data_IF_272654531266
#
_entry.id   IF_272654531266
#
_cell.length_a   1.000
_cell.length_b   1.000
_cell.length_c   1.000
_cell.angle_alpha   90.00
_cell.angle_beta   90.00
_cell.angle_gamma   90.00
#
_symmetry.space_group_name_H-M   'P 1'
#
loop_
_entity.id
_entity.type
_entity.pdbx_description
1 polymer ?
#
# COMPACT_ATOMS: atom_id res chain seq x y z
N UNK A 1 -61.03 23.96 48.93
CA UNK A 1 -61.36 22.90 48.16
C UNK A 1 -59.57 23.16 47.54
N UNK A 2 -59.08 22.44 47.94
CA UNK A 2 -57.27 22.82 47.82
C UNK A 2 -56.65 22.11 46.38
N UNK A 3 -55.70 23.29 45.77
CA UNK A 3 -54.52 22.63 44.92
C UNK A 3 -54.80 21.67 43.77
N UNK A 4 -54.70 22.63 42.50
CA UNK A 4 -54.20 21.69 41.23
C UNK A 4 -53.47 23.09 40.65
N UNK A 5 -52.82 23.11 39.70
CA UNK A 5 -52.10 24.08 38.51
C UNK A 5 -50.84 25.05 39.35
N UNK A 6 -49.71 24.38 39.51
CA UNK A 6 -48.48 25.00 39.69
C UNK A 6 -47.60 24.41 39.27
N UNK A 7 -47.70 23.09 38.96
CA UNK A 7 -46.67 22.03 38.75
C UNK A 7 -46.10 21.47 37.41
N UNK A 8 -47.21 21.98 36.25
CA UNK A 8 -46.81 21.79 35.31
C UNK A 8 -46.47 22.63 33.86
N UNK A 9 -45.39 24.42 34.59
CA UNK A 9 -45.06 24.87 33.70
C UNK A 9 -43.46 24.92 33.76
N UNK A 10 -43.19 24.28 35.07
CA UNK A 10 -42.02 23.96 34.76
C UNK A 10 -40.99 22.31 34.14
N UNK A 11 -41.76 21.81 33.34
CA UNK A 11 -41.18 21.10 33.31
C UNK A 11 -40.89 21.03 31.59
N UNK A 12 -42.02 22.01 31.10
CA UNK A 12 -41.40 22.11 29.50
C UNK A 12 -40.53 23.21 29.42
N UNK A 13 -40.27 24.13 30.20
CA UNK A 13 -38.79 25.07 30.11
C UNK A 13 -37.48 24.28 30.50
N UNK A 14 -37.57 23.29 31.03
CA UNK A 14 -36.40 22.48 31.27
C UNK A 14 -35.84 21.58 30.14
N UNK A 15 -37.01 21.28 29.04
CA UNK A 15 -36.74 20.00 28.40
C UNK A 15 -36.45 20.51 27.05
N UNK A 16 -36.43 22.08 27.17
CA UNK A 16 -36.29 23.02 25.54
C UNK A 16 -34.59 23.55 26.01
N UNK A 17 -34.64 23.58 27.32
CA UNK A 17 -32.75 24.44 27.56
C UNK A 17 -31.59 22.84 27.39
N UNK A 18 -32.38 21.84 27.45
CA UNK A 18 -31.30 20.45 27.34
C UNK A 18 -31.38 20.05 25.83
N UNK A 19 -32.16 20.06 25.29
CA UNK A 19 -32.58 19.73 23.22
C UNK A 19 -31.59 21.49 22.89
N UNK A 20 -31.78 22.66 23.51
CA UNK A 20 -30.74 23.17 22.89
C UNK A 20 -29.43 23.41 23.10
N UNK A 21 -29.14 23.04 24.28
CA UNK A 21 -27.34 22.56 24.22
C UNK A 21 -26.85 21.73 23.63
N UNK A 22 -27.93 20.65 23.28
CA UNK A 22 -27.65 19.06 22.81
C UNK A 22 -27.71 19.55 20.79
N UNK A 23 -28.17 20.33 20.97
CA UNK A 23 -28.01 20.36 19.01
C UNK A 23 -26.63 21.86 19.01
N UNK A 24 -26.19 22.61 19.92
CA UNK A 24 -25.47 23.44 19.77
C UNK A 24 -24.01 22.65 20.05
N UNK A 25 -24.01 21.50 20.58
CA UNK A 25 -22.68 20.38 20.69
C UNK A 25 -22.53 19.61 19.80
N UNK A 26 -23.61 19.60 18.73
CA UNK A 26 -23.48 18.70 17.13
C UNK A 26 -23.11 19.45 16.20
N UNK A 27 -23.94 21.02 16.02
CA UNK A 27 -23.28 21.97 14.66
C UNK A 27 -21.41 22.10 14.44
N UNK A 28 -20.82 21.38 15.39
CA UNK A 28 -19.69 21.72 15.26
C UNK A 28 -18.95 20.34 14.77
N UNK A 29 -18.99 19.93 13.40
CA UNK A 29 -18.49 19.42 12.41
C UNK A 29 -19.35 18.54 11.64
N UNK A 30 -19.83 19.99 10.39
CA UNK A 30 -19.91 18.77 9.25
C UNK A 30 -19.43 20.35 8.10
N UNK A 31 -18.13 20.36 8.36
CA UNK A 31 -17.84 21.27 7.18
C UNK A 31 -17.32 20.05 5.98
N UNK A 32 -18.84 20.22 5.23
CA UNK A 32 -18.28 19.42 4.27
C UNK A 32 -17.21 20.02 3.00
N UNK A 33 -16.61 20.79 3.44
CA UNK A 33 -15.01 20.92 2.96
C UNK A 33 -14.31 19.28 2.58
N UNK A 34 -14.08 19.20 1.13
CA UNK A 34 -12.89 18.19 0.98
C UNK A 34 -11.58 18.37 1.46
N UNK A 35 -11.65 17.64 2.69
CA UNK A 35 -10.52 17.48 3.54
C UNK A 35 -9.10 16.90 2.66
N UNK A 36 -8.38 18.28 2.80
CA UNK A 36 -7.10 18.19 1.67
C UNK A 36 -5.91 17.92 2.42
N UNK A 37 -4.74 17.70 1.87
CA UNK A 37 -3.35 17.70 2.69
C UNK A 37 -2.80 18.57 2.13
N UNK A 38 -2.27 19.45 3.06
CA UNK A 38 -1.02 20.30 1.95
C UNK A 38 0.28 20.52 2.76
N UNK A 39 1.64 20.32 2.07
CA UNK A 39 2.99 20.74 2.51
C UNK A 39 3.30 19.40 2.67
N UNK A 40 4.30 19.25 3.11
CA UNK A 40 5.83 18.29 3.22
C UNK A 40 5.71 17.03 4.76
N UNK A 41 5.60 15.63 4.43
CA UNK A 41 5.82 15.21 5.28
C UNK A 41 6.72 14.40 5.71
N UNK A 42 7.75 14.35 6.73
CA UNK A 42 8.90 13.44 6.58
C UNK A 42 8.92 12.43 7.65
N UNK A 43 9.66 10.98 7.48
CA UNK A 43 9.42 9.78 8.16
C UNK A 43 11.13 9.33 8.17
N UNK A 44 12.36 9.61 9.27
CA UNK A 44 13.34 9.06 9.23
C UNK A 44 13.56 8.15 10.24
N UNK A 45 14.29 7.07 10.09
CA UNK A 45 14.48 5.94 10.82
C UNK A 45 15.78 5.30 10.63
N UNK A 46 16.91 5.14 11.52
CA UNK A 46 18.38 4.89 10.97
C UNK A 46 18.97 5.55 9.59
N UNK A 47 19.04 4.54 8.68
CA UNK A 47 19.26 5.35 7.35
C UNK A 47 17.90 5.20 6.50
N UNK A 48 17.60 5.37 6.75
CA UNK A 48 15.96 5.60 6.32
C UNK A 48 15.59 6.99 6.20
N UNK A 49 15.16 7.42 5.09
CA UNK A 49 14.88 9.02 4.73
C UNK A 49 13.64 8.78 4.03
N UNK A 50 12.25 9.18 3.87
CA UNK A 50 11.50 9.19 3.03
C UNK A 50 10.08 10.28 3.70
N UNK A 51 9.64 11.04 2.39
CA UNK A 51 8.35 11.76 2.80
C UNK A 51 8.00 11.81 1.84
N UNK A 52 6.45 12.55 1.95
CA UNK A 52 5.37 13.26 0.84
C UNK A 52 5.55 14.62 0.92
N UNK A 53 4.90 14.94 -0.34
CA UNK A 53 4.83 16.31 -0.56
C UNK A 53 2.98 16.44 -1.04
N UNK A 54 1.94 16.75 -0.21
CA UNK A 54 0.37 16.57 -0.77
C UNK A 54 0.69 18.00 -1.11
N UNK A 55 -0.55 18.33 -2.77
CA UNK A 55 -0.75 19.64 -3.12
C UNK A 55 -1.83 19.54 -2.54
N UNK A 56 -3.00 20.70 -2.88
CA UNK A 56 -4.58 20.49 -2.44
C UNK A 56 -5.41 19.99 -3.36
N UNK A 57 -4.80 20.16 -4.51
CA UNK A 57 -5.61 19.68 -5.86
C UNK A 57 -5.66 18.47 -5.59
N UNK A 58 -5.65 17.17 -4.65
CA UNK A 58 -5.15 15.82 -4.83
C UNK A 58 -4.02 15.23 -4.87
N UNK A 59 -3.51 15.60 -5.30
CA UNK A 59 -1.87 15.20 -5.56
C UNK A 59 -1.17 14.45 -4.68
N UNK A 60 -0.10 13.80 -5.07
CA UNK A 60 0.85 13.66 -3.94
C UNK A 60 1.96 13.17 -4.39
N UNK A 61 3.74 13.62 -4.55
CA UNK A 61 4.29 13.02 -4.30
C UNK A 61 5.77 12.29 -3.60
N UNK A 62 6.00 11.05 -3.53
CA UNK A 62 7.08 10.33 -2.30
C UNK A 62 8.11 9.89 -2.87
N UNK A 63 9.12 10.48 -1.66
CA UNK A 63 10.25 9.77 -2.05
C UNK A 63 10.59 8.98 -0.73
N UNK A 64 11.83 7.92 -1.42
CA UNK A 64 12.13 6.70 -0.12
C UNK A 64 13.41 6.34 -0.33
N UNK A 65 14.60 6.71 0.21
CA UNK A 65 15.64 6.22 -0.16
C UNK A 65 15.91 5.31 1.83
N UNK A 66 16.85 4.25 1.47
CA UNK A 66 17.36 3.38 2.45
C UNK A 66 18.68 2.77 1.57
N UNK A 67 19.77 3.07 2.27
CA UNK A 67 21.07 2.22 1.98
C UNK A 67 20.95 2.53 0.34
N UNK A 68 21.59 1.67 -0.42
CA UNK A 68 21.29 1.57 -2.12
C UNK A 68 19.63 1.60 -3.00
N UNK A 69 19.01 1.71 -2.44
CA UNK A 69 17.50 1.86 -2.41
C UNK A 69 16.66 3.32 -2.45
N UNK A 70 17.15 3.88 -3.66
CA UNK A 70 15.92 5.05 -4.05
C UNK A 70 15.04 4.97 -5.10
N UNK A 71 13.91 5.30 -4.17
CA UNK A 71 12.36 5.35 -5.34
C UNK A 71 11.78 6.37 -4.85
N UNK A 72 10.05 6.07 -5.97
CA UNK A 72 9.76 7.57 -5.38
C UNK A 72 8.05 6.48 -6.27
N UNK A 73 7.06 7.69 -5.87
CA UNK A 73 6.14 7.49 -6.28
C UNK A 73 5.09 8.78 -6.73
N UNK A 74 4.23 8.98 -7.49
CA UNK A 74 3.61 10.24 -7.61
C UNK A 74 2.09 9.71 -7.87
N UNK A 75 1.15 9.93 -7.71
CA UNK A 75 -0.61 9.93 -7.62
C UNK A 75 -1.28 10.94 -7.12
N UNK A 76 -2.31 10.63 -6.53
CA UNK A 76 -3.56 11.03 -6.28
C UNK A 76 -4.23 10.68 -4.46
N UNK A 77 -4.77 11.22 -3.80
CA UNK A 77 -5.35 11.07 -2.57
C UNK A 77 -6.35 11.35 -2.69
N UNK A 78 -7.00 10.39 -1.29
CA UNK A 78 -8.26 10.65 -0.63
C UNK A 78 -8.88 10.39 0.57
N UNK A 79 -9.07 11.06 1.20
CA UNK A 79 -9.58 11.14 2.79
C UNK A 79 -11.06 10.56 3.18
N UNK A 80 -11.23 9.56 3.59
CA UNK A 80 -11.91 9.37 4.09
C UNK A 80 -12.38 8.93 5.99
N UNK A 81 -12.94 10.12 6.70
CA UNK A 81 -12.69 10.40 7.32
C UNK A 81 -11.11 10.71 8.22
N UNK A 82 -10.60 10.05 8.89
CA UNK A 82 -9.23 9.96 9.33
C UNK A 82 -8.37 9.12 8.49
N UNK A 83 -8.73 8.14 7.74
CA UNK A 83 -7.70 7.60 6.83
C UNK A 83 -7.47 8.31 5.85
N UNK A 84 -6.01 8.06 5.25
CA UNK A 84 -5.54 9.03 3.82
C UNK A 84 -5.69 7.63 3.34
N UNK A 85 -5.94 7.45 2.10
CA UNK A 85 -6.24 6.46 1.06
C UNK A 85 -5.20 6.51 -0.20
N UNK A 86 -4.11 6.33 -0.35
CA UNK A 86 -3.43 6.53 -1.56
C UNK A 86 -3.61 6.01 -2.96
N UNK A 87 -3.55 6.52 -3.82
CA UNK A 87 -3.29 5.72 -5.46
C UNK A 87 -2.50 6.21 -6.50
N UNK A 88 -1.37 5.48 -6.29
CA UNK A 88 0.38 5.46 -7.13
C UNK A 88 -0.57 5.55 -8.95
N UNK A 89 -0.01 5.93 -9.47
CA UNK A 89 0.23 6.26 -10.92
C UNK A 89 0.88 4.86 -11.53
N UNK A 90 1.56 4.19 -10.15
CA UNK A 90 2.14 2.74 -10.31
C UNK A 90 1.29 2.18 -9.92
N UNK A 91 0.76 1.30 -11.26
CA UNK A 91 0.14 -0.32 -10.98
C UNK A 91 0.58 -1.27 -10.10
N UNK A 92 0.28 -1.94 -8.78
CA UNK A 92 1.06 -2.49 -8.10
C UNK A 92 0.72 -4.32 -8.69
N UNK A 93 1.39 -4.96 -8.62
CA UNK A 93 1.24 -6.48 -9.42
C UNK A 93 2.10 -6.19 -10.43
N UNK A 94 2.11 -5.34 -10.62
CA UNK A 94 3.29 -5.11 -12.07
C UNK A 94 4.56 -4.93 -12.59
N UNK A 95 5.36 -5.27 -12.04
CA UNK A 95 6.75 -5.33 -11.91
C UNK A 95 7.60 -6.28 -13.29
N UNK A 96 7.19 -7.20 -12.93
CA UNK A 96 7.37 -8.08 -14.44
C UNK A 96 6.44 -8.30 -15.57
N UNK A 97 7.26 -7.90 -16.76
CA UNK A 97 6.13 -8.34 -17.93
C UNK A 97 6.48 -10.01 -18.37
N UNK A 98 5.42 -10.98 -18.81
CA UNK A 98 6.17 -12.10 -19.45
C UNK A 98 6.30 -11.98 -20.66
N UNK A 99 7.54 -12.36 -20.75
CA UNK A 99 7.93 -12.08 -22.32
C UNK A 99 7.37 -13.42 -23.25
N UNK A 100 7.61 -14.45 -22.60
CA UNK A 100 7.76 -15.84 -23.00
C UNK A 100 6.91 -17.29 -22.02
N UNK A 101 5.99 -17.98 -22.42
CA UNK A 101 5.84 -19.26 -21.64
C UNK A 101 5.47 -20.32 -22.46
N UNK A 102 5.63 -21.62 -21.98
CA UNK A 102 5.65 -22.43 -22.21
C UNK A 102 5.86 -23.86 -21.76
N UNK A 103 5.43 -24.83 -22.06
CA UNK A 103 5.66 -26.29 -21.44
C UNK A 103 7.06 -27.02 -21.67
N UNK A 104 7.75 -27.19 -20.87
CA UNK A 104 9.28 -27.84 -21.05
C UNK A 104 9.03 -29.41 -20.34
N UNK A 105 10.10 -30.18 -20.19
CA UNK A 105 10.52 -31.17 -19.62
C UNK A 105 10.43 -31.31 -18.34
N UNK A 106 10.10 -30.99 -17.11
CA UNK A 106 11.16 -31.31 -16.03
C UNK A 106 10.62 -30.09 -14.98
N UNK A 107 11.12 -29.64 -14.11
CA UNK A 107 10.43 -28.46 -13.20
C UNK A 107 10.47 -27.37 -13.74
N UNK A 108 9.72 -26.60 -12.72
CA UNK A 108 9.27 -24.71 -12.93
C UNK A 108 10.45 -24.40 -13.26
N UNK A 109 10.93 -23.67 -13.97
CA UNK A 109 11.47 -23.00 -14.70
C UNK A 109 10.98 -21.32 -14.98
N UNK A 110 11.95 -20.39 -14.41
CA UNK A 110 12.05 -19.17 -14.66
C UNK A 110 12.88 -18.02 -14.81
N UNK A 111 12.96 -17.49 -15.95
CA UNK A 111 14.63 -17.04 -16.59
C UNK A 111 14.02 -15.59 -16.34
N UNK A 112 14.49 -14.12 -15.58
CA UNK A 112 14.65 -12.77 -15.73
C UNK A 112 15.48 -12.07 -17.05
N UNK A 113 14.82 -11.77 -17.70
CA UNK A 113 16.00 -11.11 -18.70
C UNK A 113 16.00 -9.44 -18.32
N UNK A 114 17.21 -9.16 -17.64
CA UNK A 114 18.15 -7.73 -17.81
C UNK A 114 19.13 -7.60 -18.51
N UNK A 115 19.15 -6.47 -18.51
CA UNK A 115 20.78 -5.97 -18.72
C UNK A 115 21.66 -6.02 -17.70
N UNK A 116 21.02 -5.76 -16.33
CA UNK A 116 21.84 -5.76 -15.31
C UNK A 116 21.71 -6.92 -14.50
N UNK A 117 23.09 -7.84 -14.57
CA UNK A 117 22.95 -9.16 -13.59
C UNK A 117 22.27 -8.57 -12.72
N UNK A 118 22.76 -7.74 -11.75
CA UNK A 118 22.36 -7.34 -10.04
C UNK A 118 20.72 -7.23 -9.80
N UNK A 119 19.98 -6.94 -10.72
CA UNK A 119 18.45 -6.62 -10.82
C UNK A 119 18.57 -8.13 -11.29
N UNK A 120 18.73 -8.82 -12.11
CA UNK A 120 18.06 -10.29 -12.98
C UNK A 120 18.12 -11.14 -11.29
N UNK A 121 19.10 -11.37 -10.78
CA UNK A 121 19.66 -11.97 -9.63
C UNK A 121 18.45 -11.90 -8.41
N UNK A 122 18.06 -10.89 -7.96
CA UNK A 122 17.57 -10.22 -6.85
C UNK A 122 15.83 -10.41 -7.37
N UNK A 123 15.41 -11.62 -7.26
CA UNK A 123 14.10 -12.26 -7.66
C UNK A 123 13.68 -13.24 -6.85
N UNK A 124 12.67 -12.96 -6.16
CA UNK A 124 11.80 -14.36 -5.92
C UNK A 124 10.88 -14.59 -6.32
N UNK A 125 10.89 -16.37 -6.41
CA UNK A 125 9.36 -16.65 -7.06
C UNK A 125 8.96 -17.46 -5.89
N UNK A 126 7.84 -17.45 -5.99
CA UNK A 126 6.55 -18.01 -4.67
C UNK A 126 5.91 -18.66 -5.21
N UNK A 127 5.96 -20.18 -5.39
CA UNK A 127 4.93 -21.03 -5.89
C UNK A 127 3.78 -21.49 -5.05
N UNK A 128 2.40 -21.59 -5.12
CA UNK A 128 1.34 -21.90 -3.90
C UNK A 128 0.95 -23.66 -4.49
N UNK A 129 0.91 -24.30 -3.64
CA UNK A 129 0.22 -25.85 -3.97
C UNK A 129 -0.25 -25.95 -2.51
N UNK A 130 -1.68 -26.09 -2.82
CA UNK A 130 -2.52 -26.46 -1.88
C UNK A 130 -2.65 -25.49 -0.54
N UNK A 131 -2.37 -24.31 -1.34
CA UNK A 131 -2.98 -23.00 -0.37
C UNK A 131 -1.06 -22.94 0.41
N UNK A 132 0.23 -23.77 0.43
CA UNK A 132 0.79 -24.04 1.01
C UNK A 132 2.27 -22.95 0.16
N UNK A 133 2.88 -21.98 0.61
CA UNK A 133 3.98 -21.43 0.01
C UNK A 133 5.72 -22.13 -0.29
N UNK A 134 5.79 -21.87 -1.57
CA UNK A 134 7.27 -22.42 -1.87
C UNK A 134 8.21 -21.59 -2.61
N UNK A 135 9.26 -20.97 -1.63
CA UNK A 135 9.68 -20.07 -2.04
C UNK A 135 10.94 -20.24 -2.76
N UNK A 136 11.59 -19.42 -4.05
CA UNK A 136 12.66 -20.26 -4.65
C UNK A 136 13.18 -18.69 -5.18
N UNK A 137 14.75 -18.56 -5.03
CA UNK A 137 15.41 -17.17 -5.93
C UNK A 137 16.12 -17.38 -7.06
N UNK A 138 16.20 -16.44 -7.91
CA UNK A 138 17.05 -16.18 -9.02
C UNK A 138 18.61 -16.68 -8.54
N UNK A 139 19.41 -17.21 -9.63
CA UNK A 139 20.83 -17.21 -9.57
C UNK A 139 21.58 -16.19 -9.66
N UNK A 140 23.30 -16.54 -9.76
CA UNK A 140 23.19 -14.90 -10.60
C UNK A 140 23.27 -14.45 -12.01
N UNK A 141 22.85 -15.86 -12.70
CA UNK A 141 22.33 -15.73 -14.20
C UNK A 141 20.61 -15.31 -14.15
N UNK A 142 20.03 -14.58 -13.21
CA UNK A 142 18.45 -14.30 -13.01
C UNK A 142 17.88 -15.80 -13.57
N UNK A 143 18.65 -17.29 -13.03
CA UNK A 143 17.53 -18.42 -13.40
C UNK A 143 17.11 -18.76 -11.95
N UNK A 144 15.55 -19.24 -11.90
CA UNK A 144 15.01 -19.78 -10.87
C UNK A 144 14.59 -20.95 -11.56
N UNK A 145 15.22 -22.04 -10.62
CA UNK A 145 14.84 -23.51 -10.90
C UNK A 145 14.06 -24.17 -9.62
N UNK A 146 13.23 -24.66 -9.66
CA UNK A 146 12.91 -25.22 -8.62
C UNK A 146 12.66 -26.64 -8.50
N UNK A 147 12.37 -27.22 -7.68
CA UNK A 147 11.87 -28.61 -7.19
C UNK A 147 10.44 -29.35 -8.15
N UNK A 148 9.83 -28.63 -8.15
CA UNK A 148 8.37 -29.14 -8.56
C UNK A 148 7.98 -28.88 -10.00
N UNK A 149 7.39 -29.72 -10.25
CA UNK A 149 6.80 -29.83 -11.47
C UNK A 149 5.47 -28.90 -12.25
N UNK A 150 5.06 -28.38 -11.15
CA UNK A 150 3.35 -27.75 -11.20
C UNK A 150 3.30 -27.34 -9.61
N UNK A 151 2.41 -26.32 -9.95
CA UNK A 151 1.73 -25.53 -8.41
C UNK A 151 -0.05 -24.48 -8.96
N UNK A 152 -0.16 -24.05 -7.84
CA UNK A 152 -1.64 -23.64 -8.79
C UNK A 152 -1.30 -22.50 -9.06
N UNK A 153 -0.33 -21.48 -8.65
CA UNK A 153 -0.41 -20.08 -8.79
C UNK A 153 1.25 -19.73 -8.46
N UNK A 154 1.54 -18.93 -9.47
CA UNK A 154 3.51 -18.19 -9.27
C UNK A 154 3.13 -16.93 -8.84
N UNK A 155 3.61 -16.05 -8.25
CA UNK A 155 4.25 -14.94 -7.61
C UNK A 155 5.84 -14.79 -7.82
N UNK A 156 5.79 -13.16 -8.48
CA UNK A 156 7.45 -13.15 -8.58
C UNK A 156 7.50 -11.33 -7.93
N UNK A 157 8.94 -11.38 -7.33
CA UNK A 157 8.85 -10.02 -6.75
C UNK A 157 10.29 -9.88 -6.59
N UNK A 158 10.43 -8.55 -6.72
CA UNK A 158 11.84 -8.05 -6.87
C UNK A 158 12.82 -7.95 -5.10
N UNK A 159 13.70 -8.39 -4.94
CA UNK A 159 14.04 -8.11 -3.75
C UNK A 159 14.75 -6.87 -3.63
N UNK A 160 15.35 -5.93 -3.74
CA UNK A 160 16.39 -5.04 -3.98
C UNK A 160 14.52 -3.10 -3.89
N UNK A 161 13.54 -3.78 -4.60
CA UNK A 161 12.46 -3.03 -4.79
C UNK A 161 11.03 -3.63 -4.61
N UNK A 162 11.17 -4.06 -3.09
CA UNK A 162 10.11 -5.34 -3.06
C UNK A 162 8.76 -4.22 -3.07
N UNK A 163 7.71 -4.32 -3.68
CA UNK A 163 6.33 -4.24 -3.87
C UNK A 163 5.69 -5.35 -4.06
N UNK A 164 3.86 -5.35 -4.12
CA UNK A 164 3.31 -6.27 -4.47
C UNK A 164 3.65 -7.41 -5.07
N UNK A 165 3.45 -8.76 -5.15
CA UNK A 165 4.08 -9.50 -5.53
C UNK A 165 2.97 -9.56 -7.20
N UNK A 166 3.83 -10.03 -8.35
CA UNK A 166 3.56 -10.21 -9.65
C UNK A 166 2.95 -11.34 -9.73
N UNK A 167 1.82 -11.97 -10.08
CA UNK A 167 0.76 -13.13 -10.08
C UNK A 167 1.27 -13.23 -12.26
N UNK A 168 2.56 -14.35 -12.12
CA UNK A 168 2.71 -14.13 -13.61
C UNK A 168 2.15 -15.46 -14.67
N UNK A 169 1.34 -16.73 -13.22
CA UNK A 169 0.58 -17.53 -14.13
C UNK A 169 -0.85 -17.38 -13.48
N UNK A 170 -1.75 -18.10 -14.55
CA UNK A 170 -3.20 -17.60 -14.54
C UNK A 170 -3.63 -19.09 -13.74
N UNK A 171 -4.85 -19.17 -13.07
CA UNK A 171 -5.24 -20.17 -12.49
C UNK A 171 -5.54 -21.63 -13.12
N UNK A 172 -5.03 -22.79 -13.27
CA UNK A 172 -4.92 -24.07 -14.13
C UNK A 172 -4.25 -23.97 -14.88
N UNK A 173 -2.82 -23.93 -15.31
CA UNK A 173 -2.00 -23.71 -16.64
C UNK A 173 -0.64 -24.55 -16.36
N UNK A 174 -0.74 -25.59 -17.86
CA UNK A 174 0.19 -25.89 -18.16
C UNK A 174 1.80 -25.57 -17.77
N UNK A 175 1.56 -24.37 -18.11
CA UNK A 175 3.37 -24.28 -18.10
C UNK A 175 4.14 -24.35 -17.28
N UNK A 176 5.49 -24.28 -17.34
CA UNK A 176 6.04 -24.63 -16.67
C UNK A 176 7.82 -23.93 -17.15
N UNK A 177 7.85 -22.85 -17.92
CA UNK A 177 8.72 -22.31 -18.06
C UNK A 177 8.19 -21.12 -18.30
N UNK A 178 9.14 -19.82 -18.08
CA UNK A 178 8.76 -18.92 -18.33
C UNK A 178 9.70 -17.87 -18.38
N UNK A 179 9.75 -16.90 -19.13
CA UNK A 179 11.06 -15.33 -19.33
C UNK A 179 10.15 -14.15 -19.19
N UNK A 180 10.58 -13.44 -18.26
CA UNK A 180 10.29 -12.51 -17.67
C UNK A 180 11.39 -11.45 -18.08
N UNK A 181 10.60 -10.02 -18.41
CA UNK A 181 11.73 -8.84 -18.12
C UNK A 181 11.07 -8.17 -16.93
N UNK A 182 12.14 -6.61 -16.35
CA UNK A 182 11.68 -5.97 -15.55
C UNK A 182 11.37 -4.84 -16.07
N UNK A 183 10.04 -4.64 -15.79
CA UNK A 183 9.15 -2.91 -16.13
C UNK A 183 10.33 -1.61 -15.68
N UNK A 184 9.67 -0.60 -16.25
CA UNK A 184 10.54 0.76 -15.66
C UNK A 184 9.96 1.18 -14.66
N UNK A 185 8.64 0.25 -14.14
CA UNK A 185 7.85 0.83 -12.61
C UNK A 185 8.41 0.17 -11.75
N UNK A 186 9.99 -0.32 -11.57
CA UNK A 186 10.59 -1.68 -10.73
C UNK A 186 10.59 -0.94 -9.34
N UNK A 187 11.45 0.88 -9.55
CA UNK A 187 12.03 1.68 -8.48
C UNK A 187 10.77 2.40 -7.82
N UNK A 188 9.65 2.42 -8.92
CA UNK A 188 8.63 3.13 -8.22
C UNK A 188 7.82 2.53 -6.95
N UNK A 189 7.16 3.37 -5.99
CA UNK A 189 6.52 2.38 -5.21
C UNK A 189 4.73 2.46 -5.57
N UNK A 190 3.65 1.32 -5.44
CA UNK A 190 2.72 0.64 -5.12
C UNK A 190 1.98 1.54 -3.65
N UNK A 191 1.58 2.17 -3.67
CA UNK A 191 0.70 2.44 -2.04
C UNK A 191 -0.51 1.19 -2.10
N UNK A 192 -0.84 0.74 -3.24
CA UNK A 192 -1.72 -0.68 -3.38
C UNK A 192 -1.74 -1.37 -1.72
N UNK A 193 -2.84 -1.44 -0.77
CA UNK A 193 -3.05 -2.25 0.23
C UNK A 193 -2.61 -1.10 1.52
N UNK A 194 -2.21 0.14 1.12
CA UNK A 194 -1.59 0.58 2.35
C UNK A 194 -2.60 1.68 2.60
N UNK A 195 -3.25 1.86 4.36
CA UNK A 195 -4.40 2.86 4.82
C UNK A 195 -3.09 3.54 5.37
N UNK A 196 -3.11 4.98 5.50
CA UNK A 196 -2.65 5.28 6.57
C UNK A 196 -3.76 6.32 7.49
N UNK A 197 -3.36 6.50 8.46
CA UNK A 197 -3.90 7.66 9.62
C UNK A 197 -3.98 8.97 9.64
N UNK A 198 -4.34 9.79 9.44
CA UNK A 198 -3.93 11.18 9.74
C UNK A 198 -4.53 11.46 10.74
N UNK A 199 -3.53 12.04 12.15
CA UNK A 199 -3.42 12.62 13.48
C UNK A 199 -2.88 13.91 13.77
N UNK A 200 -4.14 14.96 13.49
CA UNK A 200 -3.38 16.04 13.52
C UNK A 200 -2.24 16.80 12.02
N UNK A 201 -0.82 16.99 12.41
CA UNK A 201 -0.01 16.88 11.66
C UNK A 201 1.05 15.55 11.38
N UNK A 202 0.58 14.99 11.87
CA UNK A 202 1.16 13.31 11.82
C UNK A 202 0.19 12.10 10.99
N UNK A 203 1.10 11.83 9.75
CA UNK A 203 0.57 10.73 9.00
C UNK A 203 0.99 9.41 9.40
N UNK A 204 0.80 8.14 9.90
CA UNK A 204 1.36 6.84 10.49
C UNK A 204 0.75 5.72 9.39
N UNK A 205 1.19 4.88 9.57
CA UNK A 205 0.62 3.52 8.59
C UNK A 205 1.54 2.53 9.58
N UNK A 206 0.54 1.19 9.21
CA UNK A 206 1.12 -0.03 10.22
C UNK A 206 2.35 -0.42 9.25
N UNK A 207 3.43 -0.91 9.70
CA UNK A 207 4.40 -2.03 8.78
C UNK A 207 3.60 -2.51 7.57
N UNK A 208 4.51 -2.39 6.71
CA UNK A 208 3.75 -3.08 4.87
C UNK A 208 4.99 -3.43 4.35
N UNK A 209 4.57 -3.77 3.12
CA UNK A 209 6.23 -4.75 2.13
C UNK A 209 7.49 -3.55 1.75
N UNK A 210 7.06 -2.55 2.00
CA UNK A 210 8.34 -1.69 1.86
C UNK A 210 9.10 -0.70 2.65
N UNK A 211 8.48 -0.88 4.23
CA UNK A 211 8.08 0.36 5.52
C UNK A 211 8.05 -1.00 6.38
N UNK A 212 9.13 -1.95 6.54
CA UNK A 212 8.60 -2.75 7.34
C UNK A 212 9.26 -2.74 9.20
N UNK A 213 9.20 -1.58 9.38
CA UNK A 213 9.78 -0.78 10.31
C UNK A 213 7.95 -0.61 11.77
N UNK A 214 7.87 -0.77 12.57
CA UNK A 214 6.91 -0.42 13.82
C UNK A 214 7.57 1.47 13.94
N UNK A 215 6.15 1.72 14.36
CA UNK A 215 5.83 3.75 14.80
C UNK A 215 6.42 4.69 13.35
N UNK A 216 5.89 3.78 12.23
CA UNK A 216 5.80 5.04 10.87
C UNK A 216 5.23 5.94 11.38
N UNK A 217 5.74 7.54 11.71
CA UNK A 217 5.38 8.70 11.72
C UNK A 217 5.63 9.66 11.01
N UNK A 218 5.34 10.24 9.83
CA UNK A 218 5.29 11.09 8.74
C UNK A 218 4.70 12.35 9.55
N UNK A 219 5.80 13.05 10.12
CA UNK A 219 5.56 14.33 10.93
C UNK A 219 5.60 15.51 9.61
N UNK A 220 5.09 16.68 9.52
CA UNK A 220 4.39 17.84 8.61
C UNK A 220 5.85 18.73 9.19
N UNK A 221 6.44 19.22 8.28
CA UNK A 221 7.27 20.22 8.45
C UNK A 221 6.94 21.60 8.53
#
# INVERSE_FOLDING_TARGET
>A
MKFRYITFIFATLFCSYIMAQKIISNESKLNNGMKTLSGEYHYRKMELVSGFLFTPDGKFEFYYSYGASDRNATGTYHIEGDTLKLKSDKKGEHDFAVDKQGKKSGFITIKINSPDAYLASSVLCMCIIDGIEHKYFADNNGLIETNITSCDKIFVQHLLFPDVFTQISKEKFDNNYFELSLLPSLQQVSFKYIDFIIKDDVITCYPNYFLPFEDIEFVKE
#
